data_IF_437923935526
#
_entry.id   IF_437923935526
#
_cell.length_a   1.000
_cell.length_b   1.000
_cell.length_c   1.000
_cell.angle_alpha   90.00
_cell.angle_beta   90.00
_cell.angle_gamma   90.00
#
_symmetry.space_group_name_H-M   'P 1'
#
loop_
_entity.id
_entity.type
_entity.pdbx_description
1 polymer ?
#
# COMPACT_ATOMS: atom_id res chain seq x y z
N UNK A 1 21.60 -4.13 -27.06
CA UNK A 1 20.48 -3.67 -26.69
C UNK A 1 19.50 -4.48 -27.86
N UNK A 2 17.88 -4.04 -27.16
CA UNK A 2 16.80 -4.30 -28.29
C UNK A 2 16.59 -3.74 -29.10
N UNK A 3 17.00 -4.21 -30.70
CA UNK A 3 16.42 -3.42 -31.61
C UNK A 3 15.02 -3.31 -32.04
N UNK A 4 14.63 -1.93 -32.23
CA UNK A 4 12.89 -2.14 -32.28
C UNK A 4 12.58 -2.76 -33.61
N UNK A 5 11.44 -3.60 -33.51
CA UNK A 5 11.20 -4.60 -34.41
C UNK A 5 10.30 -3.67 -36.14
N UNK A 6 10.17 -2.37 -35.37
CA UNK A 6 9.25 -1.95 -36.47
C UNK A 6 10.55 -0.76 -37.35
N UNK A 7 11.20 -0.30 -36.71
CA UNK A 7 12.26 0.78 -37.09
C UNK A 7 13.79 0.68 -37.37
N UNK A 8 14.05 -0.17 -38.17
CA UNK A 8 15.72 -0.78 -38.12
C UNK A 8 16.51 0.31 -38.09
N UNK A 9 17.45 0.39 -36.95
CA UNK A 9 18.75 1.05 -36.88
C UNK A 9 18.44 1.92 -35.61
N UNK A 10 17.11 1.73 -34.77
CA UNK A 10 16.91 2.49 -33.87
C UNK A 10 16.73 1.21 -32.55
N UNK A 11 16.86 1.09 -31.27
CA UNK A 11 16.87 0.31 -30.43
C UNK A 11 15.67 0.87 -29.61
N UNK A 12 14.50 -0.07 -28.85
CA UNK A 12 13.52 0.16 -28.11
C UNK A 12 13.65 1.30 -27.03
N UNK A 13 14.68 1.49 -26.62
CA UNK A 13 15.29 2.35 -25.18
C UNK A 13 15.25 3.77 -25.97
N UNK A 14 15.68 3.67 -27.32
CA UNK A 14 15.77 5.11 -28.03
C UNK A 14 14.03 5.77 -27.97
N UNK A 15 13.48 4.60 -28.76
CA UNK A 15 12.04 4.50 -29.36
C UNK A 15 11.43 4.81 -27.83
N UNK A 16 11.13 4.42 -27.10
CA UNK A 16 10.61 4.66 -25.62
C UNK A 16 10.91 6.08 -25.30
N UNK A 17 11.87 6.58 -25.28
CA UNK A 17 12.25 7.73 -24.79
C UNK A 17 11.50 9.24 -25.80
N UNK A 18 11.80 8.89 -27.05
CA UNK A 18 10.68 9.50 -28.13
C UNK A 18 9.10 9.76 -27.70
N UNK A 19 8.60 8.21 -27.30
CA UNK A 19 7.23 8.17 -27.15
C UNK A 19 7.23 8.70 -25.92
N UNK A 20 7.58 8.88 -24.95
CA UNK A 20 7.78 9.44 -23.28
C UNK A 20 7.18 10.72 -23.35
N UNK A 21 7.27 11.51 -24.49
CA UNK A 21 6.59 12.99 -24.47
C UNK A 21 5.22 12.90 -24.65
N UNK A 22 4.80 11.86 -25.74
CA UNK A 22 3.27 11.60 -26.46
C UNK A 22 2.19 10.75 -24.77
N UNK A 23 2.97 10.41 -23.86
CA UNK A 23 2.52 9.24 -22.68
C UNK A 23 1.73 10.35 -21.93
N UNK A 24 0.89 9.91 -21.40
CA UNK A 24 -0.17 10.24 -20.33
C UNK A 24 0.79 10.58 -18.86
N UNK A 25 1.04 11.29 -18.58
CA UNK A 25 1.81 11.50 -16.58
C UNK A 25 1.32 10.14 -15.85
N UNK A 26 1.91 9.52 -15.30
CA UNK A 26 2.13 8.63 -14.46
C UNK A 26 0.94 9.55 -13.31
N UNK A 27 -0.62 8.45 -13.00
CA UNK A 27 -1.15 8.97 -11.93
C UNK A 27 -0.81 8.71 -10.62
N UNK A 28 -1.97 9.59 -9.55
CA UNK A 28 -1.13 9.02 -8.33
C UNK A 28 -1.29 7.85 -8.24
N UNK A 29 -0.14 7.29 -7.09
CA UNK A 29 0.55 6.05 -6.54
C UNK A 29 -0.95 5.73 -5.85
N UNK A 30 -1.20 4.00 -6.41
CA UNK A 30 -2.16 3.33 -5.83
C UNK A 30 -1.84 3.01 -4.70
N UNK A 31 -2.62 3.24 -3.45
CA UNK A 31 -2.54 2.73 -2.27
C UNK A 31 -3.06 1.72 -1.84
N UNK A 32 -1.93 0.32 -2.10
CA UNK A 32 -2.75 -1.12 -2.12
C UNK A 32 -1.98 -1.30 -0.50
N UNK A 33 -3.19 -1.86 0.04
CA UNK A 33 -3.28 -2.49 1.29
C UNK A 33 -4.61 -3.29 1.32
N UNK A 34 -4.46 -4.20 2.16
CA UNK A 34 -5.36 -5.36 2.27
C UNK A 34 -6.15 -4.74 3.26
N UNK A 35 -7.32 -4.50 3.63
CA UNK A 35 -8.23 -3.60 4.50
C UNK A 35 -9.05 -5.29 5.19
N UNK A 36 -9.04 -5.11 6.66
CA UNK A 36 -9.82 -6.15 7.27
C UNK A 36 -10.34 -5.50 8.57
N UNK A 37 -11.52 -5.31 8.83
CA UNK A 37 -12.40 -5.21 10.52
C UNK A 37 -11.70 -6.09 11.80
N UNK A 38 -11.27 -5.53 12.61
CA UNK A 38 -10.47 -6.47 13.71
C UNK A 38 -11.51 -5.60 15.16
N UNK A 39 -10.99 -6.50 16.29
CA UNK A 39 -11.84 -6.08 17.20
C UNK A 39 -10.29 -5.62 18.21
N UNK A 40 -10.29 -4.86 18.93
CA UNK A 40 -9.03 -4.76 19.68
C UNK A 40 -9.69 -5.08 21.23
N UNK A 41 -8.29 -5.90 21.80
CA UNK A 41 -8.46 -6.92 22.83
C UNK A 41 -8.47 -6.14 24.14
N UNK A 42 -9.13 -6.72 24.84
CA UNK A 42 -9.03 -5.60 26.61
C UNK A 42 -7.30 -5.39 27.13
N UNK A 43 -7.01 -5.77 26.75
CA UNK A 43 -5.09 -5.47 26.88
C UNK A 43 -4.80 -4.86 26.07
N UNK A 44 -5.68 -3.88 24.68
CA UNK A 44 -5.07 -3.01 23.93
C UNK A 44 -4.38 -3.73 22.75
N UNK A 45 -5.19 -4.94 21.89
CA UNK A 45 -3.98 -5.53 20.44
C UNK A 45 -5.08 -5.84 20.09
N UNK A 46 -4.84 -5.79 18.37
CA UNK A 46 -5.14 -6.12 18.03
C UNK A 46 -4.76 -7.48 16.94
N UNK A 47 -5.67 -8.29 16.51
CA UNK A 47 -4.80 -9.60 15.61
C UNK A 47 -4.84 -9.33 14.22
N UNK A 48 -3.48 -9.38 13.49
CA UNK A 48 -3.47 -9.40 12.18
C UNK A 48 -3.06 -10.69 11.78
N UNK A 49 -3.95 -11.54 11.12
CA UNK A 49 -3.11 -12.71 11.10
C UNK A 49 -3.00 -13.41 11.77
N UNK A 50 -1.32 -13.76 12.07
CA UNK A 50 -0.96 -14.73 13.32
C UNK A 50 -0.48 -14.24 14.55
N UNK A 51 0.39 -12.79 13.91
CA UNK A 51 0.63 -11.66 14.91
C UNK A 51 -0.57 -10.81 15.72
N UNK A 52 -0.01 -10.37 16.74
CA UNK A 52 -0.75 -8.74 17.72
C UNK A 52 -0.39 -7.94 17.93
N UNK A 53 -0.34 -6.89 17.34
CA UNK A 53 0.23 -5.36 17.91
C UNK A 53 -0.78 -4.76 18.33
N UNK A 54 -0.10 -3.99 18.80
CA UNK A 54 -0.81 -2.96 20.17
C UNK A 54 -1.25 -1.36 19.76
N UNK A 55 -2.52 -1.37 20.73
CA UNK A 55 -3.54 0.11 20.19
C UNK A 55 -3.57 0.76 20.88
N UNK A 56 -3.83 2.13 21.05
CA UNK A 56 -4.22 2.97 22.20
C UNK A 56 -5.18 2.77 22.85
N UNK A 57 -5.13 2.72 24.22
CA UNK A 57 -5.93 1.99 25.37
C UNK A 57 -7.44 2.58 25.30
N UNK A 58 -7.68 3.85 25.17
CA UNK A 58 -9.20 4.83 24.25
C UNK A 58 -9.74 3.89 22.88
N UNK A 59 -9.35 2.86 22.37
CA UNK A 59 -9.79 1.88 21.42
C UNK A 59 -9.82 0.43 21.92
N UNK A 60 -9.97 0.05 23.31
CA UNK A 60 -9.91 -1.08 24.13
C UNK A 60 -11.66 -1.73 23.80
N UNK A 61 -11.71 -2.39 23.19
CA UNK A 61 -12.80 -3.39 22.84
C UNK A 61 -13.67 -2.99 21.85
N UNK A 62 -13.30 -1.32 20.93
CA UNK A 62 -13.86 -1.11 20.01
C UNK A 62 -13.56 -1.68 18.52
N UNK A 63 -14.05 -1.88 18.02
CA UNK A 63 -13.67 -2.13 15.95
C UNK A 63 -13.43 -1.47 15.57
N UNK A 64 -12.30 -1.56 14.78
CA UNK A 64 -10.95 -1.01 13.80
C UNK A 64 -10.40 -1.47 12.82
N UNK A 65 -9.94 -0.68 12.08
CA UNK A 65 -9.93 -1.40 10.67
C UNK A 65 -8.47 -1.68 10.53
N UNK A 66 -8.02 -2.86 10.24
CA UNK A 66 -6.80 -3.00 9.86
C UNK A 66 -6.17 -3.20 8.24
N UNK A 67 -5.49 -1.84 8.12
CA UNK A 67 -4.75 -2.05 7.03
C UNK A 67 -3.46 -2.93 6.79
N UNK A 68 -3.08 -3.59 5.90
CA UNK A 68 -2.15 -4.86 5.88
C UNK A 68 -1.11 -4.03 4.43
N UNK A 69 -0.05 -3.80 4.29
CA UNK A 69 1.11 -3.44 3.70
C UNK A 69 1.68 -4.47 3.40
N UNK A 70 2.69 -4.64 2.41
CA UNK A 70 4.06 -5.27 2.25
C UNK A 70 5.10 -5.12 3.32
N UNK A 71 5.16 -4.02 3.78
CA UNK A 71 5.95 -3.59 4.62
C UNK A 71 5.60 -3.64 5.78
N UNK A 72 4.44 -3.04 6.23
CA UNK A 72 3.76 -2.35 7.52
C UNK A 72 2.40 -2.91 8.00
N UNK A 73 2.23 -2.26 9.14
CA UNK A 73 0.81 -2.32 9.39
C UNK A 73 -0.15 -1.19 9.82
N UNK A 74 -1.09 -0.76 9.38
CA UNK A 74 -1.78 0.48 9.86
C UNK A 74 -3.18 -0.18 10.80
N UNK A 75 -2.97 0.81 11.46
CA UNK A 75 -4.90 0.57 12.18
C UNK A 75 -5.64 1.78 12.09
N UNK A 76 -6.21 2.02 11.92
CA UNK A 76 -7.05 3.20 11.38
C UNK A 76 -8.92 2.88 12.48
N UNK A 77 -9.38 4.07 13.03
CA UNK A 77 -10.42 4.03 13.41
C UNK A 77 -11.03 5.60 13.16
N UNK A 78 -12.14 5.58 12.90
CA UNK A 78 -12.65 6.76 12.60
C UNK A 78 -12.01 7.46 11.39
N UNK A 79 -11.99 7.10 10.20
CA UNK A 79 -10.51 7.67 9.40
C UNK A 79 -9.81 8.17 9.84
N UNK A 80 -8.56 8.35 11.01
CA UNK A 80 -8.15 8.09 11.30
C UNK A 80 -7.13 7.26 12.04
N UNK A 81 -5.96 7.47 11.61
CA UNK A 81 -4.68 6.46 11.90
C UNK A 81 -4.26 6.70 13.37
N UNK A 82 -4.29 5.66 13.60
CA UNK A 82 -4.41 5.46 15.37
C UNK A 82 -2.89 4.60 15.78
N UNK A 83 -2.88 3.72 14.59
CA UNK A 83 -1.26 2.86 15.50
C UNK A 83 -0.93 2.51 14.11
N UNK A 84 0.68 1.76 13.66
CA UNK A 84 1.31 1.70 12.61
C UNK A 84 2.66 0.85 13.55
N UNK A 85 2.57 -0.19 12.89
CA UNK A 85 4.07 -1.27 12.66
C UNK A 85 4.45 -1.72 11.48
N UNK A 86 6.33 -2.17 11.76
CA UNK A 86 6.73 -2.44 10.58
C UNK A 86 7.19 -3.72 11.42
#
# INVERSE_FOLDING_TARGET
>A
ELTHPQYSGLSVAEVLELERAELMPVPAPFDGYVERPARVSSTCLVSVGRNRYSVPCEYAGKWVSSRLYPTRIEVVADDALIASHV
#
